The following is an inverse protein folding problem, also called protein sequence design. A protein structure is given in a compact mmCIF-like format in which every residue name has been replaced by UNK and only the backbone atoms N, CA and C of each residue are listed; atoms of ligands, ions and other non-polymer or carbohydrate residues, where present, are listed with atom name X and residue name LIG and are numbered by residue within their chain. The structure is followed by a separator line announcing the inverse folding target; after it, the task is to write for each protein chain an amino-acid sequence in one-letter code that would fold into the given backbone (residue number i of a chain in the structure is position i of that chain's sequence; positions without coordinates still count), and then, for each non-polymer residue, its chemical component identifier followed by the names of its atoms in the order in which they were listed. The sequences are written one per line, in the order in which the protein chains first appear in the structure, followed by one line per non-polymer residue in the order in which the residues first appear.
data_IF_465299493427
#
_entry.id   IF_465299493427
#
_cell.length_a   1.000
_cell.length_b   1.000
_cell.length_c   1.000
_cell.angle_alpha   90.00
_cell.angle_beta   90.00
_cell.angle_gamma   90.00
#
_symmetry.space_group_name_H-M   'P 1'
#
loop_
_entity.id
_entity.type
_entity.pdbx_description
1 polymer ?
#
# COMPACT_ATOMS: atom_id res chain seq x y z
N UNK A 1 -4.97 -14.43 -22.68
CA UNK A 1 -4.81 -13.92 -22.01
C UNK A 1 -3.64 -14.29 -21.45
N UNK A 2 -2.60 -12.69 -21.25
CA UNK A 2 -1.12 -13.05 -20.60
C UNK A 2 -1.02 -14.21 -19.18
N UNK A 3 -0.14 -15.12 -19.39
CA UNK A 3 0.04 -15.76 -18.23
C UNK A 3 0.87 -14.88 -17.11
N UNK A 4 0.28 -14.55 -15.84
CA UNK A 4 0.94 -13.90 -14.78
C UNK A 4 2.20 -14.35 -14.09
N UNK A 5 3.17 -13.84 -14.66
CA UNK A 5 4.76 -14.56 -14.11
C UNK A 5 5.24 -14.16 -12.48
N UNK A 6 4.43 -12.40 -12.22
CA UNK A 6 4.59 -11.58 -10.99
C UNK A 6 3.48 -10.64 -10.53
N UNK A 7 4.06 -11.35 -9.07
CA UNK A 7 2.61 -10.57 -8.66
C UNK A 7 3.34 -9.43 -7.36
N UNK A 8 3.25 -8.15 -7.81
CA UNK A 8 3.93 -7.22 -7.19
C UNK A 8 2.82 -6.62 -6.51
N UNK A 9 3.32 -6.75 -4.93
CA UNK A 9 2.80 -6.06 -3.76
C UNK A 9 2.71 -4.64 -3.24
N UNK A 10 2.42 -3.29 -3.77
CA UNK A 10 3.21 -2.11 -2.68
C UNK A 10 2.23 -1.26 -1.55
N UNK A 11 2.80 -1.43 -1.06
CA UNK A 11 2.07 -0.36 0.26
C UNK A 11 2.28 0.66 -0.18
N UNK A 12 1.22 2.05 0.23
CA UNK A 12 1.47 3.32 -0.44
C UNK A 12 2.21 4.34 0.09
N UNK A 13 1.97 4.77 1.40
CA UNK A 13 2.51 5.50 2.25
C UNK A 13 3.84 5.31 2.74
N UNK A 14 4.71 5.92 2.68
CA UNK A 14 5.80 5.93 3.43
C UNK A 14 7.15 4.73 1.94
N UNK A 15 6.21 3.82 1.51
CA UNK A 15 6.91 3.11 -0.06
C UNK A 15 6.69 3.87 -1.27
N UNK A 16 5.77 4.29 -1.91
CA UNK A 16 6.02 4.72 -3.16
C UNK A 16 5.46 6.02 -2.86
N UNK A 17 4.80 6.59 -2.04
CA UNK A 17 4.01 7.70 -1.81
C UNK A 17 4.51 8.50 -0.48
N UNK A 18 5.19 10.16 -0.85
CA UNK A 18 5.55 10.68 0.36
C UNK A 18 4.08 11.40 1.18
N UNK A 19 3.59 11.60 1.82
CA UNK A 19 2.16 12.51 2.44
C UNK A 19 2.63 12.75 3.76
N UNK A 20 3.91 13.05 4.11
CA UNK A 20 4.49 13.03 5.26
C UNK A 20 3.69 14.75 5.77
N UNK A 21 3.74 15.61 4.39
CA UNK A 21 3.70 17.18 4.73
C UNK A 21 1.58 16.95 4.93
N UNK A 22 1.27 16.25 5.09
CA UNK A 22 0.15 16.10 5.91
C UNK A 22 -0.56 15.11 6.79
N UNK A 23 0.33 14.88 7.65
CA UNK A 23 0.18 14.11 8.69
C UNK A 23 1.29 14.16 10.16
N UNK A 24 0.63 13.96 11.46
CA UNK A 24 1.67 14.34 12.40
C UNK A 24 1.63 13.09 13.35
N UNK A 25 2.40 12.89 14.35
CA UNK A 25 2.36 11.98 15.13
C UNK A 25 2.17 12.21 16.27
N UNK A 26 1.11 11.86 17.43
CA UNK A 26 0.87 12.16 18.71
C UNK A 26 1.56 10.75 19.41
N UNK A 27 2.59 11.32 20.60
CA UNK A 27 2.72 10.48 21.39
C UNK A 27 2.52 10.79 22.80
N UNK A 28 1.94 9.61 23.46
CA UNK A 28 1.22 9.72 24.57
C UNK A 28 1.31 8.02 25.24
N UNK A 29 0.70 7.82 26.33
CA UNK A 29 0.83 6.67 27.53
C UNK A 29 1.07 5.40 26.34
N UNK A 30 -0.45 5.34 25.38
CA UNK A 30 -0.10 4.24 24.91
C UNK A 30 0.67 4.19 23.57
N UNK A 31 1.90 4.95 23.54
CA UNK A 31 2.79 4.65 22.39
C UNK A 31 2.68 5.88 21.49
N UNK A 32 3.18 5.80 20.16
CA UNK A 32 3.22 6.55 19.08
C UNK A 32 2.01 5.71 18.27
N UNK A 33 1.41 7.23 17.84
CA UNK A 33 0.24 6.85 16.16
C UNK A 33 0.15 8.15 16.10
N UNK A 34 -0.76 8.07 14.54
CA UNK A 34 -1.21 9.13 13.50
C UNK A 34 -2.21 9.91 14.41
N UNK A 35 -2.01 11.44 14.12
CA UNK A 35 -3.48 12.05 14.62
C UNK A 35 -4.24 12.40 13.70
N UNK A 36 -4.99 11.46 13.68
CA UNK A 36 -6.01 11.20 12.82
C UNK A 36 -7.01 12.64 12.40
N UNK A 37 -7.30 13.38 13.58
CA UNK A 37 -8.15 14.40 13.18
C UNK A 37 -7.36 15.81 12.38
N UNK A 38 -5.80 15.97 12.42
CA UNK A 38 -5.00 16.46 11.58
C UNK A 38 -4.99 15.49 10.32
N UNK A 39 -4.93 14.54 10.07
CA UNK A 39 -5.10 13.79 8.75
C UNK A 39 -5.90 14.08 7.96
N UNK A 40 -7.47 13.69 8.73
CA UNK A 40 -8.86 14.34 8.10
C UNK A 40 -8.48 15.87 7.65
N UNK A 41 -8.47 16.70 8.57
CA UNK A 41 -8.38 18.62 7.82
C UNK A 41 -7.06 18.75 6.82
N UNK A 42 -6.15 17.56 6.73
CA UNK A 42 -5.42 17.68 5.47
C UNK A 42 -6.06 16.69 3.97
N UNK A 43 -6.45 16.33 4.30
CA UNK A 43 -6.92 15.01 2.53
C UNK A 43 -6.99 16.33 1.21
N UNK A 44 -7.58 16.99 1.66
CA UNK A 44 -7.66 18.27 0.59
C UNK A 44 -6.22 18.08 -0.32
N UNK A 45 -5.13 17.84 0.44
CA UNK A 45 -3.86 18.03 0.08
C UNK A 45 -3.30 16.87 -0.38
N UNK A 46 -4.26 16.04 -1.16
CA UNK A 46 -3.31 14.93 -1.63
C UNK A 46 -2.94 14.70 -2.67
N UNK A 47 -3.29 15.95 -3.47
CA UNK A 47 -2.57 16.49 -4.92
C UNK A 47 -1.49 16.78 -4.66
N UNK A 48 -0.82 17.04 -3.53
CA UNK A 48 0.47 17.67 -3.30
C UNK A 48 1.62 16.49 -2.78
N UNK A 49 0.93 15.81 -2.68
CA UNK A 49 1.87 14.21 -2.17
C UNK A 49 2.98 13.83 -3.05
N UNK A 50 4.00 13.75 -2.51
CA UNK A 50 5.01 13.53 -3.37
C UNK A 50 5.83 11.79 -4.07
N UNK A 51 6.17 11.56 -4.56
CA UNK A 51 7.23 10.27 -5.03
C UNK A 51 7.95 9.79 -4.75
N UNK A 52 8.31 8.79 -4.00
CA UNK A 52 9.26 8.12 -3.58
C UNK A 52 10.30 7.21 -4.39
N UNK A 53 11.39 7.02 -4.29
CA UNK A 53 12.05 5.78 -5.21
C UNK A 53 11.47 4.79 -5.86
N UNK A 54 10.99 4.04 -5.11
CA UNK A 54 10.14 2.83 -5.38
C UNK A 54 8.87 3.10 -6.41
N UNK A 55 8.51 5.00 -6.48
CA UNK A 55 7.41 5.01 -7.41
C UNK A 55 7.98 4.24 -9.06
N UNK A 56 9.79 4.34 -9.42
CA UNK A 56 9.90 3.81 -10.58
C UNK A 56 9.79 2.17 -10.58
N UNK A 57 10.08 1.87 -9.83
CA UNK A 57 9.63 0.48 -10.10
C UNK A 57 8.05 -0.09 -10.04
N UNK A 58 7.66 0.49 -8.69
CA UNK A 58 5.75 0.40 -9.51
C UNK A 58 5.61 1.04 -11.00
N UNK A 59 6.27 1.90 -11.64
CA UNK A 59 5.84 2.02 -13.06
C UNK A 59 5.79 0.83 -13.83
N UNK A 60 7.56 0.47 -14.08
CA UNK A 60 8.08 -0.75 -14.63
C UNK A 60 7.07 -1.81 -14.45
N UNK A 61 6.65 -2.06 -13.36
CA UNK A 61 5.74 -3.80 -12.83
C UNK A 61 4.48 -2.64 -13.97
N UNK A 62 3.85 -1.72 -13.77
CA UNK A 62 2.31 -1.54 -14.80
C UNK A 62 2.85 -1.68 -15.77
N UNK A 63 3.97 -1.24 -16.25
CA UNK A 63 4.11 -1.40 -17.99
C UNK A 63 4.44 -3.10 -18.73
N UNK A 64 4.58 -3.95 -17.56
CA UNK A 64 5.12 -5.31 -17.70
C UNK A 64 3.04 -6.29 -17.77
N UNK A 65 3.22 -6.42 -18.63
CA UNK A 65 1.84 -7.41 -19.42
C UNK A 65 2.08 -8.44 -18.20
N UNK A 66 2.68 -8.93 -17.69
CA UNK A 66 3.25 -10.96 -16.76
C UNK A 66 3.33 -9.92 -15.87
N UNK A 67 3.34 -9.00 -15.02
CA UNK A 67 3.63 -8.37 -13.79
C UNK A 67 1.48 -8.23 -13.27
N UNK A 68 1.17 -8.47 -12.60
CA UNK A 68 0.08 -7.84 -11.70
C UNK A 68 0.22 -7.03 -10.48
N UNK A 69 -0.33 -5.94 -10.18
CA UNK A 69 -0.02 -4.97 -9.37
C UNK A 69 -1.04 -4.57 -8.68
N UNK A 70 -0.51 -4.53 -7.22
CA UNK A 70 -1.71 -4.49 -6.51
C UNK A 70 -1.08 -3.22 -5.60
N UNK A 71 -1.76 -2.16 -5.17
CA UNK A 71 -1.37 -1.72 -4.17
C UNK A 71 -2.70 -2.04 -2.60
N UNK A 72 -1.78 -2.11 -1.67
CA UNK A 72 -2.21 -2.86 -0.55
C UNK A 72 -2.57 -1.09 0.70
N UNK A 73 -3.27 -0.50 0.94
CA UNK A 73 -2.93 0.63 2.12
C UNK A 73 -4.01 0.48 3.09
N UNK A 74 -3.74 0.65 4.32
CA UNK A 74 -4.17 0.59 5.15
C UNK A 74 -5.69 2.31 5.42
N UNK A 75 -5.28 3.09 4.68
CA UNK A 75 -6.19 4.65 4.68
C UNK A 75 -7.18 4.61 3.54
N UNK A 76 -7.97 5.28 4.74
CA UNK A 76 -9.49 5.22 3.60
C UNK A 76 -8.70 6.13 2.43
N UNK A 77 -9.12 5.94 1.78
CA UNK A 77 -9.30 6.92 0.12
C UNK A 77 -10.27 7.74 0.15
N UNK A 78 -9.50 8.91 -0.02
CA UNK A 78 -11.30 10.35 -0.48
C UNK A 78 -11.19 10.45 -2.24
N UNK A 79 -12.13 11.56 -2.30
CA UNK A 79 -12.09 11.41 -3.66
C UNK A 79 -10.47 12.46 -4.13
N UNK A 80 -9.61 13.37 -3.34
CA UNK A 80 -8.24 13.50 -3.94
C UNK A 80 -7.27 12.59 -3.64
N UNK A 81 -7.90 11.75 -3.19
CA UNK A 81 -6.72 10.54 -2.99
C UNK A 81 -6.92 9.74 -4.59
N UNK A 82 -8.20 9.56 -4.75
CA UNK A 82 -8.31 8.93 -6.02
C UNK A 82 -7.95 9.51 -7.26
N UNK A 83 -8.18 10.93 -7.21
CA UNK A 83 -7.38 11.84 -8.28
C UNK A 83 -5.76 11.65 -8.33
N UNK A 84 -5.22 11.84 -7.60
CA UNK A 84 -4.11 12.19 -7.06
C UNK A 84 -3.49 10.16 -7.54
N UNK A 85 -3.89 8.90 -7.65
CA UNK A 85 -3.80 7.84 -7.67
C UNK A 85 -4.73 8.10 -9.66
N UNK A 86 -5.19 8.31 -10.30
CA UNK A 86 -5.35 8.69 -11.51
C UNK A 86 -4.80 9.71 -12.01
N UNK A 87 -4.23 10.40 -11.94
CA UNK A 87 -3.06 11.25 -12.60
C UNK A 87 -2.11 11.30 -12.74
N UNK A 88 -1.67 11.16 -11.17
CA UNK A 88 -0.18 11.45 -10.86
C UNK A 88 0.59 9.77 -10.99
N UNK A 89 0.00 8.85 -9.86
CA UNK A 89 0.61 7.78 -9.59
C UNK A 89 0.36 6.72 -10.50
N UNK A 90 -0.51 6.07 -11.27
CA UNK A 90 -1.04 5.36 -12.00
C UNK A 90 -1.59 4.59 -11.25
N UNK A 91 -3.19 4.21 -12.36
CA UNK A 91 -4.09 2.95 -11.49
C UNK A 91 -3.28 1.63 -11.18
N UNK A 92 -3.20 0.72 -10.37
CA UNK A 92 -3.13 -0.50 -10.36
C UNK A 92 -3.84 -1.58 -10.58
N UNK A 93 -3.64 -3.05 -11.17
CA UNK A 93 -4.65 -3.59 -11.47
C UNK A 93 -5.49 -4.31 -10.22
N UNK A 94 -5.43 -3.73 -9.13
CA UNK A 94 -6.41 -4.05 -8.21
C UNK A 94 -5.64 -2.86 -6.52
N UNK A 95 -6.81 -2.45 -5.97
CA UNK A 95 -6.86 -1.36 -5.09
C UNK A 95 -7.25 -1.77 -3.88
N UNK A 96 -6.32 -2.02 -2.64
CA UNK A 96 -7.22 -2.83 -1.60
C UNK A 96 -6.74 -1.42 -0.47
N UNK A 97 -8.26 -0.24 -0.11
CA UNK A 97 -7.88 0.48 0.85
C UNK A 97 -8.94 0.21 2.24
N UNK A 98 -8.75 0.73 3.28
CA UNK A 98 -9.88 0.94 4.24
C UNK A 98 -11.32 1.51 3.79
N UNK A 99 -12.22 0.68 4.51
CA UNK A 99 -13.62 1.42 4.23
C UNK A 99 -13.69 2.50 5.29
N UNK A 100 -14.37 3.32 5.29
CA UNK A 100 -14.91 4.63 6.19
C UNK A 100 -15.45 3.73 7.14
N UNK A 101 -14.92 3.80 8.89
CA UNK A 101 -15.91 3.20 10.35
C UNK A 101 -15.02 1.93 10.26
N UNK A 102 -14.23 0.69 9.29
CA UNK A 102 -13.41 0.17 9.29
C UNK A 102 -12.34 -0.09 10.29
N UNK A 103 -12.75 -0.77 11.31
CA UNK A 103 -11.41 -0.63 12.88
C UNK A 103 -10.04 -2.31 12.59
N UNK A 104 -10.54 -2.79 11.79
CA UNK A 104 -9.59 -3.73 11.79
C UNK A 104 -7.97 -3.36 11.75
N UNK A 105 -7.46 -3.89 12.08
CA UNK A 105 -5.47 -3.44 11.98
C UNK A 105 -5.30 -3.30 10.61
N UNK A 106 -4.23 -3.07 10.56
CA UNK A 106 -3.89 -2.54 8.86
C UNK A 106 -3.31 -3.67 8.46
N UNK A 107 -2.42 -4.55 9.55
CA UNK A 107 -2.19 -5.92 9.04
C UNK A 107 -3.19 -6.80 8.29
N UNK A 108 -4.32 -6.77 9.56
CA UNK A 108 -5.37 -7.60 9.33
C UNK A 108 -6.51 -7.02 8.08
N UNK A 109 -6.41 -5.72 7.66
CA UNK A 109 -7.12 -5.63 6.69
C UNK A 109 -6.20 -5.83 5.15
N UNK A 110 -4.82 -5.97 5.21
CA UNK A 110 -4.01 -6.26 4.12
C UNK A 110 -4.25 -7.98 3.80
N UNK A 111 -4.03 -8.32 4.72
CA UNK A 111 -4.46 -9.92 4.76
C UNK A 111 -5.39 -9.83 3.99
N UNK A 112 -6.63 -9.34 4.83
CA UNK A 112 -7.88 -10.17 4.27
C UNK A 112 -8.33 -9.57 2.50
N UNK A 113 -7.70 -8.65 2.34
CA UNK A 113 -7.91 -8.09 0.94
C UNK A 113 -6.95 -9.16 -0.21
N UNK A 114 -5.94 -9.34 0.36
CA UNK A 114 -4.83 -10.06 -0.47
C UNK A 114 -5.49 -11.79 -0.55
N UNK A 115 -6.12 -11.81 0.34
CA UNK A 115 -5.86 -14.02 0.20
C UNK A 115 -7.35 -14.41 -1.11
N UNK A 116 -7.81 -13.55 -1.88
CA UNK A 116 -8.36 -14.01 -2.96
C UNK A 116 -7.23 -14.42 -3.73
N UNK A 117 -6.31 -13.74 -3.71
CA UNK A 117 -5.34 -13.35 -4.80
C UNK A 117 -4.70 -14.97 -4.70
N UNK A 118 -4.31 -15.72 -3.53
CA UNK A 118 -3.84 -16.85 -3.13
C UNK A 118 -3.96 -18.24 -3.43
N UNK A 119 -5.62 -17.58 -3.88
CA UNK A 119 -6.22 -19.17 -3.84
C UNK A 119 -6.80 -18.77 -5.33
N UNK A 120 -6.40 -17.95 -6.08
CA UNK A 120 -6.83 -18.26 -7.73
C UNK A 120 -5.79 -18.93 -8.34
N UNK A 121 -6.37 -19.27 -9.09
CA UNK A 121 -5.36 -20.86 -10.28
C UNK A 121 -4.63 -19.59 -11.45
N UNK A 122 -4.99 -18.34 -11.70
CA UNK A 122 -3.98 -17.57 -12.65
C UNK A 122 -2.10 -17.42 -11.33
N UNK A 123 -2.36 -16.84 -10.59
CA UNK A 123 -1.18 -16.77 -9.50
C UNK A 123 -0.68 -17.20 -8.60
N UNK A 124 -0.99 -18.95 -9.16
CA UNK A 124 -0.56 -19.60 -8.32
C UNK A 124 1.17 -20.11 -8.80
N UNK A 125 1.26 -19.86 -9.49
CA UNK A 125 2.70 -19.94 -9.95
C UNK A 125 3.57 -18.69 -10.06
N UNK A 126 2.82 -17.64 -10.00
CA UNK A 126 3.11 -16.38 -9.77
C UNK A 126 4.45 -15.87 -9.02
N UNK A 127 5.56 -15.29 -9.23
CA UNK A 127 6.35 -14.71 -7.90
C UNK A 127 5.91 -13.32 -7.48
N UNK A 128 5.28 -13.81 -5.93
CA UNK A 128 4.69 -13.14 -5.43
C UNK A 128 6.04 -12.08 -4.48
N UNK A 129 5.57 -10.80 -4.67
CA UNK A 129 6.45 -9.61 -3.63
C UNK A 129 5.57 -8.71 -2.86
N UNK A 130 6.07 -8.60 -1.60
CA UNK A 130 5.31 -7.27 -1.15
C UNK A 130 6.68 -6.17 -0.77
N UNK A 131 6.19 -5.27 -1.13
CA UNK A 131 6.96 -3.81 -0.83
C UNK A 131 6.63 -2.96 0.50
N UNK A 132 6.84 -2.92 1.74
CA UNK A 132 6.53 -2.09 2.68
C UNK A 132 7.21 -1.73 3.09
N UNK A 133 6.84 -0.49 4.11
CA UNK A 133 7.79 0.24 5.13
C UNK A 133 7.61 0.13 6.55
N UNK A 134 6.85 -0.44 6.83
CA UNK A 134 6.54 -1.29 7.96
C UNK A 134 6.39 -2.48 8.28
N UNK A 135 8.03 -2.51 9.05
CA UNK A 135 8.29 -4.23 9.58
C UNK A 135 7.00 -5.15 10.12
N UNK A 136 6.25 -4.62 10.22
CA UNK A 136 4.95 -5.17 11.49
C UNK A 136 4.46 -5.69 10.10
N UNK A 137 3.76 -4.81 9.70
CA UNK A 137 2.98 -5.14 8.53
C UNK A 137 3.21 -6.37 7.25
N UNK A 138 5.05 -5.91 7.04
CA UNK A 138 5.62 -7.02 6.09
C UNK A 138 5.70 -8.58 6.80
N UNK A 139 6.04 -8.63 8.17
CA UNK A 139 6.40 -9.77 8.27
C UNK A 139 5.00 -10.20 9.03
N UNK A 140 3.68 -9.88 8.61
CA UNK A 140 2.69 -10.55 8.98
C UNK A 140 2.07 -11.01 8.19
N UNK A 141 1.98 -10.28 6.67
CA UNK A 141 1.85 -10.44 5.41
C UNK A 141 2.45 -11.86 4.95
N UNK A 142 4.00 -11.51 4.60
CA UNK A 142 4.81 -12.38 4.10
C UNK A 142 4.50 -14.34 5.17
N UNK A 143 4.79 -14.28 6.16
CA UNK A 143 4.45 -15.44 6.56
C UNK A 143 2.86 -15.79 6.55
N UNK A 144 2.02 -14.95 6.36
CA UNK A 144 0.85 -15.53 5.99
C UNK A 144 0.73 -15.98 4.92
N UNK A 145 1.23 -15.82 4.10
CA UNK A 145 1.14 -16.26 2.41
C UNK A 145 2.12 -16.81 2.04
N UNK A 146 3.66 -17.22 2.79
CA UNK A 146 4.56 -17.44 2.24
C UNK A 146 5.07 -17.06 1.25
N UNK A 147 5.52 -15.52 1.32
CA UNK A 147 6.02 -14.60 -0.23
C UNK A 147 7.29 -13.86 0.09
N UNK A 148 7.79 -13.69 -0.88
CA UNK A 148 8.71 -12.93 -0.95
C UNK A 148 8.38 -11.46 -0.49
N UNK A 149 9.43 -10.88 0.82
CA UNK A 149 9.10 -9.37 1.35
C UNK A 149 10.09 -8.44 1.27
N UNK A 150 10.08 -7.48 0.54
CA UNK A 150 11.24 -6.24 0.76
C UNK A 150 10.78 -5.24 1.66
N UNK A 151 11.57 -4.75 2.17
CA UNK A 151 11.58 -3.67 3.55
C UNK A 151 12.28 -2.45 3.22
N UNK A 152 11.30 -1.47 2.73
CA UNK A 152 11.69 -0.30 2.30
C UNK A 152 12.09 0.83 3.79
N UNK A 153 13.29 0.92 3.94
CA UNK A 153 13.10 1.91 4.79
C UNK A 153 12.66 3.24 4.72
N UNK A 154 11.82 3.87 5.87
CA UNK A 154 10.93 5.12 5.84
C UNK A 154 10.98 5.96 7.03
N UNK A 155 11.54 7.29 6.92
CA UNK A 155 11.24 8.33 8.03
C UNK A 155 10.07 8.27 8.67
N UNK A 156 8.96 7.53 7.66
CA UNK A 156 7.24 7.87 8.62
C UNK A 156 6.91 6.78 9.15
N UNK A 157 7.43 5.72 9.27
CA UNK A 157 7.20 4.37 10.16
C UNK A 157 5.61 3.82 10.50
N UNK A 158 5.20 4.36 9.12
CA UNK A 158 3.88 3.49 9.28
C UNK A 158 3.64 1.89 8.69
#
# INVERSE_FOLDING_TARGET
MATIKRLAIYDMDGTIVDSSHRYRTIVDANGERIDLDYWRENEYRAMQDGLLPMYEQYRSDLSDESCYVIIATARVMNAPDWQFVKEILGEPDYFISRTEGDSQSGKTLKINGLAKFFNLQNFKKADAVFYEDNVSYLKAVCDRFNIRGVYIPSKQGH
#
